data_IF_756857778872
#
_entry.id   IF_756857778872
#
_cell.length_a   1.000
_cell.length_b   1.000
_cell.length_c   1.000
_cell.angle_alpha   90.00
_cell.angle_beta   90.00
_cell.angle_gamma   90.00
#
_symmetry.space_group_name_H-M   'P 1'
#
loop_
_entity.id
_entity.type
_entity.pdbx_description
1 polymer ?
#
# COMPACT_ATOMS: atom_id res chain seq x y z
N UNK A 1 8.11 26.78 -14.49
CA UNK A 1 6.87 25.88 -14.65
C UNK A 1 6.44 24.66 -13.58
N UNK A 2 7.64 25.01 -12.71
CA UNK A 2 7.37 23.95 -11.86
C UNK A 2 6.83 24.06 -10.21
N UNK A 3 6.42 25.54 -10.05
CA UNK A 3 5.62 26.08 -8.61
C UNK A 3 4.51 25.36 -9.06
N UNK A 4 3.19 25.23 -9.88
CA UNK A 4 2.31 25.06 -10.21
C UNK A 4 1.81 23.52 -9.77
N UNK A 5 2.58 23.02 -10.49
CA UNK A 5 2.68 21.28 -9.90
C UNK A 5 2.59 20.76 -8.40
N UNK A 6 3.52 21.11 -7.57
CA UNK A 6 3.67 21.53 -6.00
C UNK A 6 2.28 21.72 -5.62
N UNK A 7 1.62 23.27 -5.95
CA UNK A 7 0.43 23.40 -5.34
C UNK A 7 -0.41 23.03 -5.64
N UNK A 8 -0.94 22.28 -6.56
CA UNK A 8 -1.58 21.12 -6.61
C UNK A 8 -1.43 19.56 -5.65
N UNK A 9 -0.12 19.88 -5.43
CA UNK A 9 -0.15 18.82 -4.66
C UNK A 9 0.05 19.23 -2.89
N UNK A 10 -0.56 20.02 -2.82
CA UNK A 10 -0.67 21.02 -1.50
C UNK A 10 -1.87 21.15 -0.93
N UNK A 11 -3.18 21.81 -2.03
CA UNK A 11 -4.70 22.22 -2.22
C UNK A 11 -5.42 20.95 -2.65
N UNK A 12 -5.35 20.25 -1.87
CA UNK A 12 -7.06 19.19 -2.81
C UNK A 12 -7.95 19.68 -3.37
N UNK A 13 -8.34 20.26 -4.53
CA UNK A 13 -9.65 20.35 -5.04
C UNK A 13 -10.57 19.49 -5.17
N UNK A 14 -10.43 18.18 -4.95
CA UNK A 14 -11.40 16.48 -5.32
C UNK A 14 -11.31 15.49 -4.03
N UNK A 15 -11.70 15.03 -4.15
CA UNK A 15 -11.64 13.60 -3.29
C UNK A 15 -10.09 12.74 -4.04
N UNK A 16 -10.25 12.75 -5.08
CA UNK A 16 -9.36 11.97 -5.86
C UNK A 16 -8.33 12.70 -5.51
N UNK A 17 -7.84 14.07 -5.76
CA UNK A 17 -6.61 15.11 -5.10
C UNK A 17 -6.26 14.84 -3.88
N UNK A 18 -7.14 14.20 -3.24
CA UNK A 18 -6.81 14.43 -1.56
C UNK A 18 -6.64 13.14 -1.14
N UNK A 19 -7.06 11.75 -1.90
CA UNK A 19 -6.34 10.57 -2.13
C UNK A 19 -4.79 10.34 -2.86
N UNK A 20 -4.56 11.11 -3.30
CA UNK A 20 -3.54 10.59 -4.54
C UNK A 20 -2.20 10.70 -4.03
N UNK A 21 -1.76 11.07 -2.83
CA UNK A 21 -0.22 10.76 -2.21
C UNK A 21 -0.83 9.17 -1.96
N UNK A 22 -1.98 8.80 -1.27
CA UNK A 22 -1.52 7.08 -1.15
C UNK A 22 -1.89 6.10 -2.43
N UNK A 23 -2.96 7.00 -3.55
CA UNK A 23 -2.87 6.03 -4.38
C UNK A 23 -1.40 5.74 -5.33
N UNK A 24 -0.34 6.85 -5.12
CA UNK A 24 0.96 6.72 -5.71
C UNK A 24 1.92 5.73 -4.63
N UNK A 25 1.45 5.50 -3.67
CA UNK A 25 2.18 4.51 -2.88
C UNK A 25 1.65 3.18 -3.11
N UNK A 26 0.28 3.07 -3.52
CA UNK A 26 -0.17 1.95 -3.66
C UNK A 26 0.07 1.30 -5.11
N UNK A 27 0.37 2.21 -5.89
CA UNK A 27 0.80 2.02 -7.53
C UNK A 27 2.29 1.42 -7.11
N UNK A 28 3.41 1.87 -6.81
CA UNK A 28 4.47 1.60 -6.67
C UNK A 28 4.50 0.16 -5.85
N UNK A 29 3.30 -0.07 -5.36
CA UNK A 29 3.38 -1.77 -4.60
C UNK A 29 2.60 -2.55 -5.73
N UNK A 30 2.41 -1.95 -6.36
CA UNK A 30 1.75 -3.00 -7.34
C UNK A 30 -0.12 -3.16 -6.97
N UNK A 31 -0.22 -2.74 -5.86
CA UNK A 31 -2.08 -2.75 -5.37
C UNK A 31 -2.86 -2.42 -6.21
N UNK A 32 -2.48 -1.37 -6.55
CA UNK A 32 -3.97 -0.26 -7.29
C UNK A 32 -2.53 0.20 -8.73
N UNK A 33 -3.39 -0.71 -9.64
CA UNK A 33 -3.20 -0.59 -11.18
C UNK A 33 -4.31 0.95 -11.80
N UNK A 34 -4.91 1.50 -11.52
CA UNK A 34 -5.83 2.54 -11.92
C UNK A 34 -4.86 3.87 -11.76
N UNK A 35 -5.27 5.17 -12.69
CA UNK A 35 -5.02 6.18 -13.02
C UNK A 35 -5.99 7.32 -12.67
N UNK A 36 -5.18 8.21 -11.99
CA UNK A 36 -6.59 9.42 -11.97
C UNK A 36 -6.51 10.02 -13.26
N UNK A 37 -7.25 10.08 -14.11
CA UNK A 37 -7.69 10.90 -15.23
C UNK A 37 -9.00 12.08 -14.78
N UNK A 38 -9.11 13.09 -15.63
CA UNK A 38 -9.46 13.81 -15.88
C UNK A 38 -10.36 14.15 -17.30
N UNK A 39 -11.22 13.72 -17.40
CA UNK A 39 -11.96 14.05 -18.82
C UNK A 39 -13.44 14.77 -18.86
N UNK A 40 -13.69 15.20 -19.42
CA UNK A 40 -14.89 16.27 -19.39
C UNK A 40 -14.90 17.16 -18.19
N UNK A 41 -14.09 17.55 -17.63
CA UNK A 41 -14.35 18.30 -16.49
C UNK A 41 -14.22 17.29 -15.48
N UNK A 42 -14.53 16.20 -15.47
CA UNK A 42 -14.37 15.23 -14.15
C UNK A 42 -13.80 14.34 -13.89
N UNK A 43 -13.13 13.96 -12.89
CA UNK A 43 -11.82 13.21 -12.42
C UNK A 43 -12.67 12.48 -12.01
N UNK A 44 -11.62 10.85 -12.72
CA UNK A 44 -12.26 9.30 -12.25
C UNK A 44 -10.99 8.90 -12.14
N UNK A 45 -10.97 7.50 -12.02
CA UNK A 45 -10.41 5.90 -11.95
C UNK A 45 -10.20 5.37 -13.55
N UNK A 46 -9.01 5.33 -13.89
CA UNK A 46 -8.63 4.50 -15.52
C UNK A 46 -8.37 3.39 -15.19
N UNK A 47 -8.46 2.42 -15.57
CA UNK A 47 -7.77 0.70 -15.33
C UNK A 47 -6.55 1.15 -16.39
N UNK A 48 -5.20 1.28 -16.00
CA UNK A 48 -4.42 0.95 -17.14
C UNK A 48 -3.68 0.02 -17.39
N UNK A 49 -3.29 -0.70 -18.47
CA UNK A 49 -2.87 -1.91 -19.20
C UNK A 49 -1.05 -1.97 -18.31
N UNK A 50 -0.32 -1.14 -17.79
CA UNK A 50 0.91 -0.67 -17.04
C UNK A 50 0.50 -0.71 -15.62
N UNK A 51 -0.69 -0.52 -14.91
CA UNK A 51 -0.90 -0.70 -13.71
C UNK A 51 -1.02 -2.28 -13.36
N UNK A 52 -2.06 -3.39 -14.57
CA UNK A 52 -2.06 -4.23 -14.92
C UNK A 52 -0.76 -5.03 -14.25
N UNK A 53 -0.17 -4.76 -15.69
CA UNK A 53 1.76 -5.40 -15.92
C UNK A 53 2.42 -4.77 -14.10
N UNK A 54 2.48 -3.94 -13.83
CA UNK A 54 2.96 -4.00 -12.81
C UNK A 54 2.41 -4.74 -11.42
N UNK A 55 1.20 -4.80 -10.88
CA UNK A 55 0.52 -6.08 -10.24
C UNK A 55 0.64 -7.45 -10.36
N UNK A 56 0.65 -7.83 -11.70
CA UNK A 56 1.17 -8.81 -12.25
C UNK A 56 3.14 -9.44 -11.66
N UNK A 57 3.72 -7.97 -12.04
CA UNK A 57 4.81 -8.55 -12.13
C UNK A 57 5.50 -8.31 -10.59
N UNK A 58 4.81 -7.66 -9.63
CA UNK A 58 4.90 -7.33 -8.34
C UNK A 58 4.97 -9.01 -7.50
N UNK A 59 3.39 -9.51 -8.12
CA UNK A 59 3.22 -10.62 -7.69
C UNK A 59 4.06 -11.86 -7.94
N UNK A 60 4.73 -11.78 -9.62
CA UNK A 60 5.55 -12.69 -9.47
C UNK A 60 7.27 -12.91 -9.45
N UNK A 61 7.21 -11.21 -8.59
CA UNK A 61 8.82 -10.91 -7.80
C UNK A 61 8.57 -11.56 -6.56
N UNK A 62 7.55 -11.23 -6.13
CA UNK A 62 7.24 -11.84 -4.30
C UNK A 62 7.16 -13.11 -4.61
N UNK A 63 6.56 -13.96 -5.21
CA UNK A 63 6.34 -15.23 -5.33
C UNK A 63 7.71 -15.70 -5.82
N UNK A 64 8.72 -15.30 -6.45
CA UNK A 64 10.22 -15.68 -6.55
C UNK A 64 11.10 -15.28 -5.17
N UNK A 65 10.68 -14.38 -5.17
CA UNK A 65 11.66 -14.09 -3.49
C UNK A 65 11.06 -15.13 -2.25
N UNK A 66 9.89 -15.49 -2.06
CA UNK A 66 9.24 -16.38 -1.04
C UNK A 66 9.87 -17.68 -1.16
N UNK A 67 9.71 -18.25 -3.01
CA UNK A 67 10.25 -19.52 -2.90
C UNK A 67 11.39 -19.76 -3.23
N UNK A 68 12.18 -18.70 -2.87
CA UNK A 68 14.17 -18.43 -3.07
C UNK A 68 14.13 -18.68 -1.41
N UNK A 69 13.49 -18.01 -0.66
CA UNK A 69 13.77 -17.93 0.69
C UNK A 69 13.18 -19.02 1.45
N UNK A 70 12.39 -19.97 0.86
CA UNK A 70 11.76 -21.01 1.56
C UNK A 70 13.31 -22.63 0.91
N UNK A 71 13.72 -22.39 0.14
CA UNK A 71 14.37 -23.24 -0.51
C UNK A 71 15.65 -23.20 -0.01
N UNK A 72 16.35 -22.11 0.58
CA UNK A 72 16.89 -21.42 1.15
C UNK A 72 17.04 -21.63 3.24
N UNK A 73 16.02 -22.19 3.21
CA UNK A 73 15.77 -22.18 4.79
C UNK A 73 15.87 -20.67 5.80
N UNK A 74 16.07 -20.03 4.85
CA UNK A 74 16.44 -18.38 5.21
C UNK A 74 15.37 -18.01 6.33
N UNK A 75 15.14 -17.05 7.46
CA UNK A 75 14.48 -16.42 7.96
C UNK A 75 14.94 -15.71 9.00
N UNK A 76 14.61 -14.32 8.98
CA UNK A 76 15.25 -13.38 10.05
C UNK A 76 14.23 -13.99 11.35
N UNK A 77 13.51 -14.30 11.82
CA UNK A 77 13.16 -15.00 13.36
C UNK A 77 13.62 -16.36 13.12
N UNK A 78 13.62 -17.39 12.49
CA UNK A 78 14.91 -18.42 12.58
C UNK A 78 16.04 -18.39 13.02
N UNK A 79 16.89 -17.07 12.47
CA UNK A 79 18.01 -16.66 12.39
C UNK A 79 18.26 -16.42 14.06
N UNK A 80 17.36 -15.44 15.20
CA UNK A 80 16.98 -15.45 16.47
C UNK A 80 16.82 -16.27 16.95
N UNK A 81 15.84 -17.71 16.95
CA UNK A 81 15.28 -17.82 17.58
C UNK A 81 15.06 -19.43 17.16
N UNK A 82 16.36 -20.26 17.31
CA UNK A 82 16.18 -21.63 17.06
C UNK A 82 15.94 -22.63 17.58
N UNK A 83 14.51 -22.92 17.95
CA UNK A 83 13.86 -23.89 18.36
C UNK A 83 12.65 -24.87 17.26
N UNK A 84 12.44 -26.11 17.99
CA UNK A 84 11.55 -26.59 16.99
C UNK A 84 10.48 -25.87 16.65
N UNK A 85 9.61 -25.71 18.24
CA UNK A 85 8.54 -24.93 18.08
C UNK A 85 8.72 -23.24 17.26
N UNK A 86 9.56 -22.67 17.39
CA UNK A 86 9.91 -21.05 16.46
C UNK A 86 10.07 -21.28 15.09
N UNK A 87 10.43 -22.96 14.75
CA UNK A 87 10.86 -23.23 13.41
C UNK A 87 9.26 -23.56 13.04
N UNK A 88 8.81 -24.38 13.77
CA UNK A 88 7.22 -24.55 13.04
C UNK A 88 6.67 -23.20 12.65
N UNK A 89 6.66 -22.18 13.84
CA UNK A 89 5.64 -20.86 13.91
C UNK A 89 6.25 -20.08 12.74
N UNK A 90 7.97 -19.95 12.31
CA UNK A 90 8.08 -19.26 11.32
C UNK A 90 7.92 -19.86 10.36
N UNK A 91 7.58 -20.66 9.83
CA UNK A 91 7.13 -21.63 8.41
C UNK A 91 6.00 -21.17 8.45
N UNK A 92 4.70 -21.38 9.45
CA UNK A 92 3.41 -20.60 9.16
C UNK A 92 3.51 -19.54 8.80
N UNK A 93 4.17 -18.62 9.88
CA UNK A 93 4.23 -17.51 9.52
C UNK A 93 4.63 -17.13 7.58
N UNK A 94 5.43 -17.70 7.45
CA UNK A 94 5.66 -17.46 5.84
C UNK A 94 4.43 -17.85 5.07
N UNK A 95 3.49 -18.81 5.18
CA UNK A 95 2.50 -19.37 4.21
C UNK A 95 1.65 -18.55 4.90
N UNK A 96 0.98 -17.94 5.73
CA UNK A 96 0.09 -16.44 5.70
C UNK A 96 0.63 -16.02 5.58
N UNK A 97 1.45 -15.41 5.19
CA UNK A 97 1.65 -14.34 5.12
C UNK A 97 1.90 -14.30 3.12
N UNK A 98 2.31 -15.31 2.83
CA UNK A 98 1.61 -15.58 1.25
C UNK A 98 0.16 -15.57 0.73
N UNK A 99 -0.07 -16.39 1.42
CA UNK A 99 -1.67 -16.47 1.36
C UNK A 99 -2.18 -15.27 1.54
N UNK A 100 -1.45 -14.09 2.46
CA UNK A 100 -2.66 -12.73 2.62
C UNK A 100 -1.89 -11.89 1.63
N UNK A 101 -0.85 -12.08 0.88
CA UNK A 101 -0.45 -10.92 -0.04
C UNK A 101 -0.95 -11.81 -1.54
N UNK A 102 -1.50 -12.46 -1.67
CA UNK A 102 -2.21 -13.64 -3.21
C UNK A 102 -3.86 -12.24 -2.68
N UNK A 103 -3.88 -12.80 -1.71
CA UNK A 103 -5.42 -12.59 -1.31
C UNK A 103 -5.74 -11.28 -1.38
N UNK A 104 -4.93 -9.93 -0.83
CA UNK A 104 -4.98 -8.97 -1.26
C UNK A 104 -4.94 -8.69 -2.54
N UNK A 105 -4.17 -9.06 -3.47
CA UNK A 105 -3.65 -9.17 -5.05
C UNK A 105 -5.13 -9.46 -5.81
N UNK A 106 -5.22 -10.41 -5.17
CA UNK A 106 -6.76 -10.94 -6.17
C UNK A 106 -8.16 -10.22 -5.55
N UNK A 107 -7.77 -9.86 -4.40
CA UNK A 107 -9.14 -8.91 -3.82
C UNK A 107 -9.12 -7.52 -4.64
N UNK A 108 -8.17 -7.08 -4.78
CA UNK A 108 -7.99 -5.52 -5.21
C UNK A 108 -8.07 -6.20 -6.61
N UNK A 109 -7.97 -6.95 -7.51
CA UNK A 109 -8.82 -7.51 -9.00
C UNK A 109 -9.58 -7.60 -9.22
N UNK A 110 -10.24 -8.50 -8.13
CA UNK A 110 -11.85 -8.65 -8.33
C UNK A 110 -12.81 -7.57 -7.89
N UNK A 111 -12.61 -6.96 -6.66
CA UNK A 111 -13.12 -5.92 -6.40
C UNK A 111 -12.91 -4.29 -6.60
N UNK A 112 -12.16 -4.36 -8.15
CA UNK A 112 -11.61 -3.42 -8.46
C UNK A 112 -12.58 -2.58 -9.03
N UNK A 113 -14.39 -2.72 -9.96
CA UNK A 113 -15.03 -1.96 -9.87
C UNK A 113 -15.77 -1.02 -8.79
N UNK A 114 -15.95 -2.08 -7.95
CA UNK A 114 -16.90 -1.63 -6.62
C UNK A 114 -15.59 -0.34 -5.96
N UNK A 115 -14.53 -0.49 -6.34
CA UNK A 115 -13.55 0.73 -6.01
C UNK A 115 -13.91 1.86 -7.21
N UNK A 116 -13.92 1.62 -8.23
CA UNK A 116 -14.05 3.04 -9.15
C UNK A 116 -15.71 3.17 -8.94
N UNK A 117 -16.72 2.37 -8.76
CA UNK A 117 -17.83 2.73 -8.19
C UNK A 117 -18.05 3.86 -6.91
N UNK A 118 -17.23 3.36 -5.93
CA UNK A 118 -17.52 4.01 -4.72
C UNK A 118 -16.67 5.46 -5.03
N UNK A 119 -15.96 5.91 -5.40
CA UNK A 119 -15.60 6.94 -5.78
C UNK A 119 -16.32 7.84 -6.59
N UNK A 120 -16.68 7.40 -7.73
CA UNK A 120 -17.88 7.68 -8.22
C UNK A 120 -19.21 8.03 -7.63
N UNK A 121 -19.54 7.71 -6.44
CA UNK A 121 -20.70 7.38 -5.83
C UNK A 121 -20.10 8.76 -4.94
N UNK A 122 -19.39 8.95 -4.38
CA UNK A 122 -18.78 10.17 -3.47
C UNK A 122 -18.36 11.42 -4.32
N UNK A 123 -17.63 11.35 -5.38
CA UNK A 123 -18.11 12.87 -6.08
C UNK A 123 -19.36 12.79 -6.25
N UNK A 124 -20.06 12.19 -7.27
CA UNK A 124 -22.03 12.54 -7.11
C UNK A 124 -22.43 13.26 -6.11
N UNK A 125 -22.18 12.48 -5.00
CA UNK A 125 -22.60 13.15 -3.38
C UNK A 125 -22.29 14.56 -3.12
N UNK A 126 -20.79 14.44 -3.20
CA UNK A 126 -20.18 15.33 -3.03
C UNK A 126 -20.58 16.84 -4.00
N UNK A 127 -20.51 16.63 -5.45
CA UNK A 127 -21.22 17.72 -6.28
C UNK A 127 -22.36 17.82 -5.95
N UNK A 128 -23.55 17.04 -5.25
CA UNK A 128 -24.56 17.56 -5.01
C UNK A 128 -25.10 18.18 -3.71
N UNK A 129 -23.63 18.11 -2.70
CA UNK A 129 -23.99 18.40 -2.05
C UNK A 129 -23.71 20.22 -2.14
N UNK A 130 -22.78 20.49 -2.58
CA UNK A 130 -22.02 22.01 -3.20
C UNK A 130 -23.43 22.46 -4.08
N UNK A 131 -24.59 21.59 -4.33
CA UNK A 131 -25.13 21.62 -5.10
C UNK A 131 -26.51 22.56 -4.30
N UNK A 132 -26.71 22.13 -3.04
CA UNK A 132 -27.29 22.90 -1.58
C UNK A 132 -26.44 23.54 -1.24
N UNK A 133 -25.36 24.31 -0.94
CA UNK A 133 -24.75 25.16 -0.39
C UNK A 133 -23.65 24.67 0.62
N UNK A 134 -23.92 23.46 0.89
CA UNK A 134 -23.14 22.92 1.88
C UNK A 134 -21.13 22.71 1.13
N UNK A 135 -20.08 23.49 1.47
CA UNK A 135 -19.21 23.97 1.44
C UNK A 135 -18.25 22.64 2.37
N UNK A 136 -17.98 21.64 1.24
CA UNK A 136 -17.11 20.96 2.44
C UNK A 136 -15.35 20.98 2.64
N UNK A 137 -14.69 21.37 3.28
CA UNK A 137 -13.61 21.71 3.62
C UNK A 137 -12.58 20.50 4.03
N UNK A 138 -13.24 19.68 4.00
CA UNK A 138 -13.03 18.71 4.36
C UNK A 138 -11.49 17.63 3.35
N UNK A 139 -11.30 18.01 2.35
CA UNK A 139 -10.81 17.74 1.68
C UNK A 139 -8.57 17.78 2.00
N UNK A 140 -8.61 18.67 2.52
CA UNK A 140 -7.32 19.19 3.24
C UNK A 140 -7.10 18.43 4.64
N UNK A 141 -8.13 18.74 5.08
CA UNK A 141 -7.91 17.62 6.56
C UNK A 141 -7.69 16.21 5.76
N UNK A 142 -8.28 15.58 4.79
CA UNK A 142 -8.51 14.32 4.93
C UNK A 142 -7.27 13.73 4.06
N UNK A 143 -6.53 15.00 3.20
CA UNK A 143 -4.74 15.02 2.74
C UNK A 143 -4.04 14.66 3.89
N UNK A 144 -4.01 15.96 4.72
CA UNK A 144 -3.52 15.68 6.02
C UNK A 144 -3.08 14.98 6.57
N UNK A 145 -4.39 14.22 7.18
CA UNK A 145 -4.39 13.10 7.72
C UNK A 145 -3.75 11.79 6.81
N UNK A 146 -3.90 11.40 5.45
CA UNK A 146 -3.33 10.49 5.13
C UNK A 146 -2.00 10.65 4.94
N UNK A 147 -1.18 11.99 5.02
CA UNK A 147 0.18 12.22 4.94
C UNK A 147 0.54 12.03 6.10
N UNK A 148 -0.24 12.38 7.83
CA UNK A 148 0.47 12.04 8.53
C UNK A 148 0.52 10.10 9.06
N UNK A 149 -0.61 9.47 8.65
CA UNK A 149 -0.45 8.28 8.82
C UNK A 149 0.57 7.70 7.72
N UNK A 150 0.94 8.31 6.26
CA UNK A 150 1.75 7.68 5.96
C UNK A 150 3.49 7.67 7.15
N UNK A 151 3.39 9.08 7.29
CA UNK A 151 4.64 9.51 8.44
C UNK A 151 4.91 8.46 9.28
N UNK A 152 3.95 7.94 10.09
CA UNK A 152 3.71 7.69 10.73
C UNK A 152 4.25 6.07 10.48
N UNK A 153 3.44 5.24 9.55
CA UNK A 153 4.11 4.24 9.06
C UNK A 153 5.48 3.94 8.39
N UNK A 154 5.95 5.16 8.03
CA UNK A 154 7.67 5.04 7.36
C UNK A 154 8.44 5.13 8.55
N UNK A 155 7.93 5.84 9.69
CA UNK A 155 8.56 5.86 10.82
C UNK A 155 8.84 4.19 11.69
N UNK A 156 7.82 3.33 11.72
CA UNK A 156 7.58 2.23 12.59
C UNK A 156 8.28 0.93 11.18
N UNK A 157 8.18 1.14 9.99
CA UNK A 157 8.85 0.56 9.19
C UNK A 157 10.45 0.54 9.37
N UNK A 158 10.91 1.92 9.25
CA UNK A 158 12.26 1.84 8.97
C UNK A 158 12.70 1.62 10.68
N UNK A 159 12.19 2.08 11.57
CA UNK A 159 12.84 1.15 12.87
C UNK A 159 12.90 -0.27 13.19
N UNK A 160 11.43 -1.20 11.87
CA UNK A 160 11.12 -2.63 11.78
C UNK A 160 12.67 -2.75 10.91
N UNK A 161 12.70 -2.40 9.94
CA UNK A 161 13.78 -2.93 8.98
C UNK A 161 15.35 -2.48 9.40
N UNK A 162 15.84 -1.19 10.52
CA UNK A 162 16.91 -0.83 10.41
C UNK A 162 17.02 -1.58 11.62
N UNK A 163 16.10 -1.94 12.94
CA UNK A 163 15.97 -2.39 14.00
C UNK A 163 16.68 -4.07 14.04
N UNK A 164 16.27 -4.79 12.89
CA UNK A 164 16.32 -5.67 12.47
C UNK A 164 17.85 -6.09 11.86
N UNK A 165 18.20 -5.23 10.72
CA UNK A 165 19.67 -4.89 10.31
C UNK A 165 20.62 -5.09 11.05
N UNK A 166 20.35 -3.97 12.27
CA UNK A 166 21.56 -4.00 13.60
C UNK A 166 21.43 -5.09 13.84
N UNK A 167 19.99 -6.05 14.41
CA UNK A 167 20.87 -7.23 15.34
C UNK A 167 21.36 -8.24 14.16
N UNK A 168 21.18 -8.49 13.01
CA UNK A 168 21.42 -9.38 12.02
C UNK A 168 23.56 -8.98 12.08
N UNK A 169 23.56 -7.86 12.13
CA UNK A 169 24.54 -7.26 11.74
C UNK A 169 25.59 -7.44 12.89
N UNK A 170 25.25 -7.15 13.95
CA UNK A 170 25.62 -7.65 15.65
C UNK A 170 25.95 -9.12 15.72
N UNK A 171 25.10 -10.20 15.04
CA UNK A 171 25.13 -11.45 15.20
C UNK A 171 26.09 -12.12 14.04
N UNK A 172 26.88 -11.17 12.74
CA UNK A 172 27.71 -11.45 11.53
C UNK A 172 26.84 -12.38 10.89
N UNK A 173 25.36 -12.29 11.14
CA UNK A 173 24.31 -12.97 9.45
C UNK A 173 23.85 -12.02 8.71
N UNK A 174 24.32 -12.68 7.63
CA UNK A 174 23.97 -11.50 6.26
C UNK A 174 22.83 -12.06 5.90
N UNK A 175 21.55 -12.38 5.72
CA UNK A 175 20.93 -12.83 4.80
C UNK A 175 20.70 -12.87 3.54
N UNK A 176 20.56 -13.12 2.41
CA UNK A 176 19.90 -12.63 1.23
C UNK A 176 18.80 -11.62 1.20
N UNK A 177 19.21 -10.45 -0.12
CA UNK A 177 17.90 -9.80 0.15
C UNK A 177 16.25 -10.01 -0.07
N UNK A 178 16.12 -11.24 -0.60
CA UNK A 178 14.80 -12.10 -0.81
C UNK A 178 14.60 -12.62 0.52
N UNK A 179 15.21 -12.74 1.54
CA UNK A 179 14.47 -12.67 3.00
C UNK A 179 14.58 -11.44 3.54
N UNK A 180 15.12 -10.29 3.30
CA UNK A 180 14.40 -9.20 3.74
C UNK A 180 13.45 -8.59 2.95
N UNK A 181 12.83 -9.20 1.50
CA UNK A 181 12.00 -8.88 0.72
C UNK A 181 10.97 -9.46 1.31
N UNK A 182 10.69 -11.02 1.51
CA UNK A 182 9.82 -11.48 2.34
C UNK A 182 9.33 -11.54 3.55
N UNK A 183 9.84 -10.63 4.08
CA UNK A 183 9.59 -10.67 5.83
C UNK A 183 9.32 -9.32 6.26
N UNK A 184 9.46 -7.90 5.26
CA UNK A 184 9.10 -6.95 5.19
C UNK A 184 8.07 -6.01 4.48
N UNK A 185 8.04 -6.84 3.31
CA UNK A 185 6.96 -6.31 2.32
C UNK A 185 5.45 -7.09 2.52
N UNK A 186 5.17 -8.19 3.21
CA UNK A 186 3.83 -8.30 3.49
C UNK A 186 3.33 -7.17 4.60
N UNK A 187 4.27 -6.79 5.87
CA UNK A 187 3.59 -6.08 6.79
C UNK A 187 3.93 -4.20 5.96
N UNK A 188 4.88 -3.87 4.89
CA UNK A 188 4.20 -3.25 4.13
C UNK A 188 3.11 -2.48 3.54
N UNK A 189 2.23 -4.05 2.91
CA UNK A 189 1.25 -4.22 2.12
C UNK A 189 0.12 -3.69 3.33
N UNK A 190 0.19 -4.91 4.29
CA UNK A 190 -0.70 -4.74 5.31
C UNK A 190 -0.79 -3.04 5.83
N UNK A 191 0.27 -2.71 6.43
CA UNK A 191 -0.25 -1.17 6.33
C UNK A 191 -0.04 0.03 5.51
N UNK A 192 0.13 -0.52 4.29
CA UNK A 192 -0.68 -0.01 3.33
C UNK A 192 -2.15 0.43 3.16
N UNK A 193 -2.48 -0.78 3.37
CA UNK A 193 -3.74 -1.06 3.44
C UNK A 193 -4.86 -0.44 4.22
N UNK A 194 -4.47 -0.54 5.63
CA UNK A 194 -4.86 -0.07 6.82
C UNK A 194 -4.95 1.45 6.39
N UNK A 195 -3.64 2.17 6.11
CA UNK A 195 -4.11 3.56 5.76
C UNK A 195 -4.99 4.00 4.89
N UNK A 196 -5.21 3.13 3.65
CA UNK A 196 -6.35 3.48 2.78
C UNK A 196 -7.56 3.40 3.19
N UNK A 197 -7.67 2.21 3.75
CA UNK A 197 -9.12 2.05 3.99
C UNK A 197 -9.75 2.57 5.42
N UNK A 198 -8.50 3.21 6.32
CA UNK A 198 -9.22 3.73 7.20
C UNK A 198 -8.69 5.55 7.29
N UNK A 199 -8.38 5.96 5.98
CA UNK A 199 -8.96 6.96 5.24
C UNK A 199 -10.12 7.26 4.71
N UNK A 200 -10.02 6.31 3.33
CA UNK A 200 -11.46 6.03 3.42
C UNK A 200 -13.10 5.93 3.99
N UNK A 201 -12.85 5.47 5.47
CA UNK A 201 -14.05 5.29 6.18
C UNK A 201 -14.32 6.52 6.89
N UNK A 202 -13.32 7.47 6.80
CA UNK A 202 -13.41 8.47 7.56
C UNK A 202 -13.68 10.03 6.76
N UNK A 203 -13.61 9.24 5.55
CA UNK A 203 -14.01 10.90 4.55
C UNK A 203 -15.54 10.59 3.81
N UNK A 204 -16.16 9.85 4.98
CA UNK A 204 -17.68 9.72 4.93
C UNK A 204 -17.91 10.28 6.12
#
# INVERSE_FOLDING_TARGET
>A
MSCKKLTKLIVPENIYSAHRPIFIFLFFSGLFPFRVVKKDGKTGLVLTFYGLLSTTFHLIFFGVCYVRTMKLKQSIIGYFLASDITTVGDSFQFVMSLASIFAVYLCCLIKRNRLVELFATITDIDENALKLGIFFGHYRRTMMLIWTNMAIMFIILSIHVTGSYMLLHRASIYPEMSVFVAFFFPFYLMCLSIVFHGCLMRAN
#
